data_IF_511284122857
#
_entry.id   IF_511284122857
#
_cell.length_a   1.000
_cell.length_b   1.000
_cell.length_c   1.000
_cell.angle_alpha   90.00
_cell.angle_beta   90.00
_cell.angle_gamma   90.00
#
_symmetry.space_group_name_H-M   'P 1'
#
loop_
_entity.id
_entity.type
_entity.pdbx_description
1 polymer ?
#
# COMPACT_ATOMS: atom_id res chain seq x y z
N UNK A 1 -10.34 -57.08 52.25
CA UNK A 1 -11.28 -56.69 52.04
C UNK A 1 -10.50 -55.40 50.98
N UNK A 2 -11.01 -55.15 49.51
CA UNK A 2 -10.22 -54.61 48.99
C UNK A 2 -10.97 -52.69 48.92
N UNK A 3 -9.37 -51.62 48.81
CA UNK A 3 -10.11 -50.19 48.79
C UNK A 3 -10.16 -49.95 47.37
N UNK A 4 -11.58 -49.10 46.85
CA UNK A 4 -11.63 -47.69 46.26
C UNK A 4 -10.49 -47.71 45.21
N UNK A 5 -11.51 -47.54 44.09
CA UNK A 5 -12.16 -45.97 43.93
C UNK A 5 -11.60 -45.54 42.81
N UNK A 6 -12.13 -45.85 41.39
CA UNK A 6 -11.91 -44.50 40.25
C UNK A 6 -12.15 -42.94 41.01
N UNK A 7 -11.06 -42.34 40.47
CA UNK A 7 -10.80 -40.61 40.67
C UNK A 7 -10.16 -40.36 39.91
N UNK A 8 -8.92 -40.64 39.13
CA UNK A 8 -7.97 -39.68 38.79
C UNK A 8 -8.56 -38.97 37.26
N UNK A 9 -9.45 -39.79 36.10
CA UNK A 9 -9.63 -40.20 34.76
C UNK A 9 -10.42 -38.62 34.20
N UNK A 10 -11.15 -38.12 35.71
CA UNK A 10 -11.73 -36.68 34.87
C UNK A 10 -11.47 -35.58 34.63
N UNK A 11 -10.43 -35.03 35.47
CA UNK A 11 -9.93 -33.72 35.11
C UNK A 11 -8.99 -33.38 33.95
N UNK A 12 -8.19 -34.36 33.51
CA UNK A 12 -7.22 -34.27 32.21
C UNK A 12 -8.35 -34.12 30.84
N UNK A 13 -9.11 -34.81 30.58
CA UNK A 13 -9.94 -34.91 29.87
C UNK A 13 -10.89 -33.56 29.56
N UNK A 14 -11.60 -32.31 30.38
CA UNK A 14 -11.74 -31.50 30.38
C UNK A 14 -11.01 -30.20 30.09
N UNK A 15 -9.71 -30.34 30.69
CA UNK A 15 -8.57 -29.48 30.38
C UNK A 15 -8.06 -29.17 28.20
N UNK A 16 -7.93 -30.47 28.19
CA UNK A 16 -7.65 -31.16 26.62
C UNK A 16 -9.28 -30.53 25.67
N UNK A 17 -10.03 -30.58 26.31
CA UNK A 17 -11.30 -30.29 25.62
C UNK A 17 -11.80 -29.26 25.52
N UNK A 18 -11.50 -27.81 26.36
CA UNK A 18 -11.19 -26.84 26.34
C UNK A 18 -10.05 -25.72 25.66
N UNK A 19 -8.97 -26.51 25.79
CA UNK A 19 -7.65 -26.46 24.93
C UNK A 19 -7.98 -25.98 23.34
N UNK A 20 -8.67 -27.61 23.04
CA UNK A 20 -9.68 -27.82 21.17
C UNK A 20 -10.29 -26.62 21.21
N UNK A 21 -11.40 -26.42 22.13
CA UNK A 21 -12.42 -25.45 21.92
C UNK A 21 -11.89 -24.22 21.55
N UNK A 22 -10.58 -23.61 22.39
CA UNK A 22 -10.42 -22.54 21.97
C UNK A 22 -9.44 -22.33 20.98
N UNK A 23 -8.92 -23.96 20.72
CA UNK A 23 -7.87 -23.42 18.91
C UNK A 23 -9.27 -23.44 18.08
N UNK A 24 -10.01 -24.54 18.33
CA UNK A 24 -11.08 -23.94 17.59
C UNK A 24 -11.86 -23.17 17.20
N UNK A 25 -11.94 -22.12 17.78
CA UNK A 25 -13.08 -20.79 18.02
C UNK A 25 -11.95 -20.04 17.37
N UNK A 26 -9.98 -20.01 17.31
CA UNK A 26 -9.61 -18.99 17.04
C UNK A 26 -9.07 -19.56 15.67
N UNK A 27 -9.11 -20.84 14.82
CA UNK A 27 -9.18 -20.97 13.82
C UNK A 27 -10.30 -20.42 13.09
N UNK A 28 -11.47 -20.41 13.69
CA UNK A 28 -12.94 -20.01 12.97
C UNK A 28 -12.83 -18.63 12.87
N UNK A 29 -12.14 -17.84 14.35
CA UNK A 29 -11.86 -16.28 14.23
C UNK A 29 -11.00 -16.12 12.85
N UNK A 30 -9.88 -16.55 12.77
CA UNK A 30 -8.97 -16.35 11.56
C UNK A 30 -9.54 -16.47 10.35
N UNK A 31 -10.51 -17.74 10.14
CA UNK A 31 -10.98 -18.03 9.04
C UNK A 31 -12.57 -16.88 8.69
N UNK A 32 -12.94 -16.48 9.68
CA UNK A 32 -13.63 -15.46 8.95
C UNK A 32 -13.21 -13.99 9.42
N UNK A 33 -12.06 -13.77 9.60
CA UNK A 33 -11.33 -12.66 9.35
C UNK A 33 -10.42 -12.82 7.90
N UNK A 34 -10.41 -13.79 7.36
CA UNK A 34 -9.69 -14.07 6.18
C UNK A 34 -10.87 -13.87 5.21
N UNK A 35 -11.85 -14.32 5.34
CA UNK A 35 -13.25 -14.68 4.82
C UNK A 35 -13.95 -12.85 4.31
N UNK A 36 -13.77 -11.81 5.75
CA UNK A 36 -14.11 -10.81 5.36
C UNK A 36 -12.97 -9.97 4.30
N UNK A 37 -11.57 -10.46 4.47
CA UNK A 37 -10.55 -9.53 3.54
C UNK A 37 -10.32 -9.91 2.44
N UNK A 38 -11.08 -11.16 1.68
CA UNK A 38 -11.04 -12.06 1.06
C UNK A 38 -11.67 -11.15 -0.44
N UNK A 39 -12.37 -10.37 -0.50
CA UNK A 39 -13.88 -9.87 -0.89
C UNK A 39 -12.55 -7.95 -1.91
N UNK A 40 -12.00 -7.85 -0.41
CA UNK A 40 -11.33 -7.01 -0.84
C UNK A 40 -10.13 -7.08 -1.21
N UNK A 41 -9.58 -7.96 -1.29
CA UNK A 41 -7.94 -8.53 -1.89
C UNK A 41 -8.60 -9.17 -3.19
N UNK A 42 -9.57 -9.23 -3.92
CA UNK A 42 -9.94 -9.74 -5.08
C UNK A 42 -10.00 -8.33 -5.66
N UNK A 43 -11.08 -7.31 -5.08
CA UNK A 43 -10.67 -5.78 -5.54
C UNK A 43 -9.25 -5.48 -5.97
N UNK A 44 -8.32 -5.33 -5.03
CA UNK A 44 -7.21 -5.12 -5.09
C UNK A 44 -6.73 -5.74 -6.43
N UNK A 45 -6.59 -7.11 -6.93
CA UNK A 45 -6.31 -7.57 -7.82
C UNK A 45 -6.78 -6.63 -9.14
N UNK A 46 -8.52 -6.82 -8.95
CA UNK A 46 -8.70 -5.54 -10.27
C UNK A 46 -8.06 -4.51 -10.26
N UNK A 47 -7.55 -3.82 -9.44
CA UNK A 47 -7.38 -2.76 -9.49
C UNK A 47 -5.83 -2.40 -9.97
N UNK A 48 -5.27 -3.30 -9.27
CA UNK A 48 -3.70 -4.05 -9.73
C UNK A 48 -3.62 -3.77 -11.66
N UNK A 49 -4.49 -4.77 -11.68
CA UNK A 49 -4.48 -5.15 -13.39
C UNK A 49 -5.12 -3.95 -14.27
N UNK A 50 -6.03 -2.61 -13.45
CA UNK A 50 -6.07 -1.64 -13.97
C UNK A 50 -4.86 -0.94 -14.38
N UNK A 51 -4.01 -0.66 -13.42
CA UNK A 51 -2.68 0.02 -13.40
C UNK A 51 -1.44 -0.71 -14.61
N UNK A 52 -1.63 -1.82 -14.63
CA UNK A 52 -1.13 -2.60 -15.70
C UNK A 52 -1.28 -2.18 -16.82
N UNK A 53 -2.46 -2.37 -16.88
CA UNK A 53 -3.35 -1.93 -18.05
C UNK A 53 -2.66 -0.16 -18.62
N UNK A 54 -3.01 0.36 -17.65
CA UNK A 54 -2.23 1.56 -18.01
C UNK A 54 -1.13 1.85 -17.77
N UNK A 55 0.03 0.71 -18.00
CA UNK A 55 1.49 1.01 -17.69
C UNK A 55 2.39 2.07 -16.82
N UNK A 56 1.83 2.13 -15.17
CA UNK A 56 1.71 2.64 -14.71
C UNK A 56 3.19 3.29 -14.25
N UNK A 57 3.61 1.36 -13.79
CA UNK A 57 4.99 1.84 -13.50
C UNK A 57 5.90 2.09 -14.84
N UNK A 58 5.67 1.59 -15.64
CA UNK A 58 6.70 2.26 -16.58
C UNK A 58 6.75 3.46 -16.91
N UNK A 59 5.27 4.41 -16.89
CA UNK A 59 5.72 5.90 -16.92
C UNK A 59 6.38 6.80 -15.85
N UNK A 60 6.55 5.90 -14.45
CA UNK A 60 7.04 6.38 -13.18
C UNK A 60 8.79 5.86 -13.43
N UNK A 61 8.93 5.20 -13.84
CA UNK A 61 10.21 4.35 -13.97
C UNK A 61 10.96 5.45 -15.21
N UNK A 62 10.37 6.09 -16.20
CA UNK A 62 10.61 7.07 -17.45
C UNK A 62 10.62 8.59 -16.58
N UNK A 63 9.82 8.35 -15.98
CA UNK A 63 9.63 10.00 -15.10
C UNK A 63 10.91 9.83 -14.43
N UNK A 64 11.63 9.07 -13.25
CA UNK A 64 12.26 9.03 -12.70
C UNK A 64 13.33 9.27 -13.52
N UNK A 65 13.45 8.44 -14.88
CA UNK A 65 15.17 8.34 -15.74
C UNK A 65 14.93 9.59 -16.17
N UNK A 66 13.79 10.54 -16.47
CA UNK A 66 13.85 11.69 -16.89
C UNK A 66 14.87 12.64 -16.12
N UNK A 67 15.40 13.87 -16.88
CA UNK A 67 16.06 15.32 -16.16
C UNK A 67 14.75 16.01 -15.50
N UNK A 68 13.71 15.72 -16.40
CA UNK A 68 12.96 16.99 -15.64
C UNK A 68 12.67 16.80 -14.09
N UNK A 69 12.77 15.60 -13.38
CA UNK A 69 12.85 15.52 -11.51
C UNK A 69 14.31 16.19 -11.74
N UNK A 70 14.70 17.40 -11.26
CA UNK A 70 15.97 17.89 -11.13
C UNK A 70 16.49 17.10 -9.58
N UNK A 71 15.61 16.14 -9.12
CA UNK A 71 15.79 15.71 -7.95
C UNK A 71 16.53 14.34 -7.71
N UNK A 72 17.02 13.55 -7.06
CA UNK A 72 17.46 11.80 -7.14
C UNK A 72 15.56 11.23 -6.44
N UNK A 73 15.69 10.74 -7.11
CA UNK A 73 14.12 9.72 -6.70
C UNK A 73 14.44 8.22 -7.04
N UNK A 74 13.71 8.10 -6.51
CA UNK A 74 13.08 6.17 -6.16
C UNK A 74 12.49 5.75 -6.11
N UNK A 75 12.43 3.93 -6.03
CA UNK A 75 11.36 3.51 -6.75
C UNK A 75 11.19 3.29 -8.37
N UNK A 76 10.26 2.87 -9.47
CA UNK A 76 8.81 2.75 -8.34
C UNK A 76 8.70 1.79 -7.61
N UNK A 77 7.47 1.88 -6.99
CA UNK A 77 7.29 0.33 -6.22
C UNK A 77 5.51 0.61 -5.91
N UNK A 78 5.40 -0.49 -6.29
CA UNK A 78 4.36 -1.41 -6.11
C UNK A 78 3.61 -1.08 -4.86
N UNK A 79 2.21 -0.88 -4.08
CA UNK A 79 2.22 -0.93 -3.28
C UNK A 79 0.38 -0.93 -2.35
N UNK A 80 -0.18 -1.36 -1.58
CA UNK A 80 -1.84 -1.75 -1.53
C UNK A 80 -2.32 -1.41 -0.43
N UNK A 81 -3.16 -1.38 0.13
CA UNK A 81 -4.01 -0.85 0.90
C UNK A 81 -5.46 -1.13 0.86
N UNK A 82 -5.94 -1.77 2.57
CA UNK A 82 -7.48 -1.88 2.17
C UNK A 82 -8.22 -0.86 2.83
N UNK A 83 -7.67 -0.12 3.71
CA UNK A 83 -8.32 1.02 4.41
C UNK A 83 -8.30 2.61 4.02
N UNK A 84 -8.79 3.24 3.99
CA UNK A 84 -10.39 3.08 3.91
C UNK A 84 -11.64 2.72 3.02
N UNK A 85 -10.78 1.92 2.11
CA UNK A 85 -11.26 2.01 0.72
C UNK A 85 -10.02 0.46 0.35
N UNK A 86 -10.26 -0.34 -0.57
CA UNK A 86 -9.02 -1.11 -1.16
C UNK A 86 -8.74 0.16 -2.15
N UNK A 87 -7.36 0.16 -2.54
CA UNK A 87 -6.30 1.00 -3.40
C UNK A 87 -5.27 -0.02 -3.49
N UNK A 88 -4.66 0.22 -4.72
CA UNK A 88 -3.47 0.16 -5.01
C UNK A 88 -2.76 1.13 -5.59
N UNK A 89 -1.28 1.15 -5.90
CA UNK A 89 -0.54 2.26 -6.56
C UNK A 89 0.45 1.64 -6.95
N UNK A 90 1.55 2.72 -7.83
CA UNK A 90 2.61 2.97 -8.25
C UNK A 90 2.96 4.00 -8.11
N UNK A 91 4.02 4.05 -7.64
CA UNK A 91 4.77 5.28 -6.42
C UNK A 91 6.71 5.20 -6.62
N UNK A 92 7.18 6.80 -6.87
CA UNK A 92 8.09 6.83 -6.76
C UNK A 92 8.44 8.22 -5.51
N UNK A 93 9.55 8.03 -5.41
CA UNK A 93 9.85 8.73 -3.78
C UNK A 93 11.24 9.63 -4.07
N UNK A 94 11.06 10.76 -3.20
CA UNK A 94 12.37 11.64 -3.50
C UNK A 94 12.32 12.19 -1.81
N UNK A 95 13.51 12.37 -1.49
CA UNK A 95 13.97 13.17 0.12
C UNK A 95 13.69 14.72 -0.18
N UNK A 96 13.26 15.10 0.71
CA UNK A 96 13.46 16.86 0.82
C UNK A 96 14.76 17.38 0.40
N UNK A 97 15.29 18.67 0.57
CA UNK A 97 16.63 19.19 -0.20
C UNK A 97 16.88 19.56 1.34
N UNK A 98 18.41 19.68 1.24
CA UNK A 98 18.93 19.97 2.54
C UNK A 98 19.46 19.38 3.45
N UNK A 99 20.37 19.86 4.23
CA UNK A 99 21.09 18.72 5.68
C UNK A 99 19.98 17.98 6.74
N UNK A 100 18.97 18.46 6.54
CA UNK A 100 17.70 17.35 7.24
C UNK A 100 16.69 16.96 6.53
N UNK A 101 17.06 16.67 5.07
CA UNK A 101 16.32 16.54 4.20
C UNK A 101 15.92 15.08 4.15
N UNK A 102 16.31 14.17 5.31
CA UNK A 102 15.76 12.75 5.27
C UNK A 102 14.34 13.02 6.16
N UNK A 103 13.78 14.34 7.02
CA UNK A 103 12.52 14.41 7.58
C UNK A 103 11.26 14.41 7.29
N UNK A 104 11.06 14.43 5.94
CA UNK A 104 10.15 14.57 5.06
C UNK A 104 10.33 13.46 3.56
N UNK A 105 9.33 12.54 3.27
CA UNK A 105 9.98 12.21 1.86
C UNK A 105 8.10 12.87 1.11
N UNK A 106 8.85 13.19 -0.26
CA UNK A 106 7.07 13.00 -1.03
C UNK A 106 7.35 11.94 -1.75
N UNK A 107 6.16 11.60 -1.52
CA UNK A 107 5.47 10.31 -2.86
C UNK A 107 5.08 11.13 -4.00
N UNK A 108 5.39 10.48 -4.98
CA UNK A 108 4.68 10.93 -6.16
C UNK A 108 4.15 9.50 -7.09
N UNK A 109 2.95 9.50 -7.42
CA UNK A 109 2.56 8.06 -7.98
C UNK A 109 1.57 7.94 -8.56
N UNK A 110 0.43 7.10 -9.00
CA UNK A 110 -0.40 6.79 -9.13
C UNK A 110 -1.30 5.79 -8.74
N UNK A 111 -2.56 6.00 -8.31
CA UNK A 111 -3.18 5.22 -7.30
C UNK A 111 -4.76 4.96 -8.38
N UNK A 112 -4.62 3.44 -8.25
CA UNK A 112 -6.21 2.74 -8.74
C UNK A 112 -6.97 2.71 -7.39
N UNK A 113 -8.12 3.51 -6.78
CA UNK A 113 -9.28 3.02 -5.83
C UNK A 113 -10.59 2.88 -6.19
N UNK A 114 -11.22 1.97 -5.08
CA UNK A 114 -12.90 1.83 -5.00
C UNK A 114 -13.11 2.48 -4.38
N UNK A 115 -13.63 3.90 -4.44
CA UNK A 115 -14.43 4.48 -3.83
C UNK A 115 -15.96 4.11 -3.52
N UNK A 116 -16.44 4.06 -4.63
CA UNK A 116 -17.88 4.11 -4.60
C UNK A 116 -18.29 2.99 -5.65
N UNK A 117 -19.40 2.00 -5.99
CA UNK A 117 -19.78 0.83 -6.87
C UNK A 117 -19.82 1.41 -8.29
N UNK A 118 -19.14 1.14 -9.14
CA UNK A 118 -18.56 1.06 -10.44
C UNK A 118 -17.46 1.20 -10.62
N UNK A 119 -17.03 2.07 -11.73
CA UNK A 119 -15.86 1.73 -12.26
C UNK A 119 -14.54 2.45 -11.32
N UNK A 120 -13.31 1.78 -10.90
CA UNK A 120 -12.70 2.35 -10.23
C UNK A 120 -11.68 3.88 -10.87
N UNK A 121 -11.73 4.43 -9.74
CA UNK A 121 -10.89 6.31 -10.05
C UNK A 121 -9.41 5.94 -10.20
N UNK A 122 -9.39 6.34 -10.75
CA UNK A 122 -7.50 6.40 -10.96
C UNK A 122 -7.21 7.87 -11.40
N UNK A 123 -6.12 7.54 -10.11
CA UNK A 123 -5.54 9.04 -9.70
C UNK A 123 -4.33 9.34 -9.91
N UNK A 124 -3.63 10.34 -10.08
CA UNK A 124 -2.57 10.85 -9.96
C UNK A 124 -2.56 12.37 -9.50
N UNK A 125 -1.23 12.13 -8.27
CA UNK A 125 -0.69 12.96 -7.51
C UNK A 125 0.16 13.13 -6.27
N UNK A 126 0.82 13.75 -5.33
CA UNK A 126 1.49 13.82 -4.45
C UNK A 126 1.95 13.63 -3.11
N UNK A 127 2.15 12.93 -2.40
CA UNK A 127 2.08 12.83 -0.87
C UNK A 127 3.45 13.06 0.04
N UNK A 128 2.93 13.86 1.00
CA UNK A 128 4.18 14.13 1.90
C UNK A 128 4.01 13.13 2.88
N UNK A 129 5.60 12.87 3.38
CA UNK A 129 5.19 11.88 4.73
C UNK A 129 6.65 12.38 5.91
N UNK A 130 6.19 12.43 6.73
CA UNK A 130 6.94 12.40 8.05
C UNK A 130 8.13 11.40 8.39
N UNK A 131 9.30 11.49 8.87
CA UNK A 131 10.14 11.13 9.19
C UNK A 131 9.58 10.08 10.66
N UNK A 132 9.86 9.13 10.99
CA UNK A 132 9.02 8.67 12.22
C UNK A 132 10.00 7.18 12.86
N UNK A 133 10.55 7.34 12.18
CA UNK A 133 11.95 6.18 12.96
C UNK A 133 12.94 6.84 14.28
N UNK A 134 12.84 5.96 15.59
CA UNK A 134 13.04 6.60 16.49
C UNK A 134 14.57 7.28 16.62
N UNK A 135 15.44 6.50 15.68
CA UNK A 135 16.37 7.30 15.83
C UNK A 135 16.78 7.61 13.92
N UNK A 136 18.40 8.31 13.83
CA UNK A 136 18.29 7.94 12.71
C UNK A 136 20.12 8.09 12.31
N UNK A 137 19.82 6.82 11.73
CA UNK A 137 21.40 6.26 11.46
C UNK A 137 21.30 6.35 9.78
N UNK A 138 22.36 7.37 9.48
CA UNK A 138 22.75 7.56 8.01
C UNK A 138 23.09 6.76 6.95
N UNK A 139 24.09 6.27 7.32
CA UNK A 139 24.81 4.67 6.96
C UNK A 139 23.32 3.83 6.48
N UNK A 140 22.89 3.05 7.29
CA UNK A 140 21.69 2.39 7.11
C UNK A 140 20.38 3.25 6.33
N UNK A 141 20.07 4.35 6.61
CA UNK A 141 18.83 4.87 5.79
C UNK A 141 19.52 4.83 4.63
N UNK A 142 20.48 5.57 3.68
CA UNK A 142 21.00 5.77 2.45
C UNK A 142 21.39 4.53 1.77
N UNK A 143 21.53 3.51 2.73
CA UNK A 143 21.40 1.94 2.12
C UNK A 143 19.76 1.45 1.84
N UNK A 144 18.89 1.79 2.88
CA UNK A 144 17.40 0.77 2.72
C UNK A 144 16.68 2.00 2.04
N UNK A 145 16.96 3.08 2.12
CA UNK A 145 15.41 4.33 1.42
C UNK A 145 15.37 4.11 -0.18
N UNK A 146 16.60 3.58 -0.33
CA UNK A 146 16.40 3.26 -1.93
C UNK A 146 15.79 2.26 -2.52
N UNK A 147 15.21 1.40 -1.30
CA UNK A 147 14.51 0.13 -1.82
C UNK A 147 12.92 0.25 -1.13
N UNK A 148 12.88 0.66 -0.54
CA UNK A 148 11.84 0.45 0.93
C UNK A 148 11.44 2.09 1.57
N UNK A 149 10.59 2.95 1.80
CA UNK A 149 10.86 4.21 2.89
C UNK A 149 9.88 3.36 3.83
N UNK A 150 8.95 2.61 3.48
CA UNK A 150 7.82 2.15 4.83
C UNK A 150 8.64 2.11 6.04
N UNK A 151 9.76 2.15 6.75
CA UNK A 151 10.61 1.37 7.81
C UNK A 151 10.84 2.79 8.16
N UNK A 152 11.02 4.29 7.92
CA UNK A 152 11.49 5.45 8.10
C UNK A 152 9.98 6.24 8.28
N UNK A 153 9.55 6.02 7.42
CA UNK A 153 8.11 7.51 7.46
C UNK A 153 7.15 6.70 8.27
N UNK A 154 6.64 7.65 9.17
CA UNK A 154 5.02 7.10 8.92
C UNK A 154 3.96 7.60 8.38
N UNK A 155 3.04 7.45 7.87
CA UNK A 155 2.02 7.34 6.84
C UNK A 155 1.98 5.80 6.21
N UNK A 156 0.94 6.11 5.49
CA UNK A 156 0.54 4.82 4.43
C UNK A 156 1.18 5.58 2.69
N UNK A 157 0.92 4.41 1.81
CA UNK A 157 1.25 5.04 0.79
C UNK A 157 -0.63 5.27 0.17
N UNK A 158 -1.11 5.33 0.84
CA UNK A 158 -2.52 5.88 0.47
C UNK A 158 -2.86 6.96 -0.57
N UNK A 159 -4.06 7.04 -1.00
CA UNK A 159 -4.18 7.69 -1.64
C UNK A 159 -3.94 9.29 -1.27
N UNK A 160 -3.48 10.53 -2.26
CA UNK A 160 -3.29 11.53 -1.92
C UNK A 160 -4.45 12.47 -1.83
N UNK A 161 -5.03 13.10 -0.70
CA UNK A 161 -5.96 14.04 -0.47
C UNK A 161 -6.20 15.09 -1.62
N UNK A 162 -7.64 15.32 -2.07
CA UNK A 162 -7.69 16.11 -3.28
C UNK A 162 -6.86 17.25 -3.73
N UNK A 163 -6.27 18.12 -2.71
CA UNK A 163 -5.42 19.61 -2.88
C UNK A 163 -4.17 18.96 -3.78
N UNK A 164 -4.13 17.92 -3.52
CA UNK A 164 -2.29 17.22 -4.32
C UNK A 164 -2.67 16.39 -5.27
N UNK A 165 -3.68 16.48 -5.94
CA UNK A 165 -4.14 15.67 -7.12
C UNK A 165 -4.06 16.71 -8.21
N UNK A 166 -3.00 15.92 -8.81
CA UNK A 166 -2.88 16.73 -10.44
C UNK A 166 -3.74 15.74 -11.91
N UNK A 167 -4.51 14.85 -11.54
CA UNK A 167 -5.48 14.14 -12.63
C UNK A 167 -6.23 13.19 -11.43
N UNK A 168 -7.31 13.30 -12.11
CA UNK A 168 -8.25 12.00 -11.37
C UNK A 168 -9.56 11.57 -12.60
N UNK A 169 -9.63 10.84 -12.86
CA UNK A 169 -10.57 9.69 -13.97
C UNK A 169 -11.10 8.66 -13.38
N UNK A 170 -12.60 8.61 -13.65
CA UNK A 170 -13.01 7.29 -13.57
C UNK A 170 -12.42 6.90 -14.62
N UNK A 171 -11.91 5.26 -14.41
CA UNK A 171 -11.74 4.19 -15.42
C UNK A 171 -12.77 3.25 -16.21
N UNK A 172 -12.48 3.13 -17.39
CA UNK A 172 -13.15 2.35 -18.48
C UNK A 172 -12.19 1.72 -19.53
N UNK A 173 -12.49 0.77 -19.83
CA UNK A 173 -11.99 -0.15 -20.50
C UNK A 173 -11.75 0.04 -22.26
N UNK A 174 -12.86 0.96 -22.24
CA UNK A 174 -13.12 1.59 -23.97
C UNK A 174 -12.00 2.86 -23.99
N UNK A 175 -11.79 3.30 -22.73
CA UNK A 175 -10.88 4.79 -22.81
C UNK A 175 -9.55 4.37 -22.48
N UNK A 176 -9.19 3.37 -21.93
CA UNK A 176 -7.95 2.60 -21.49
C UNK A 176 -6.35 3.55 -22.20
N UNK A 177 -6.80 3.95 -23.30
CA UNK A 177 -5.91 4.29 -24.60
C UNK A 177 -5.80 5.79 -24.34
N UNK A 178 -6.97 6.20 -24.22
CA UNK A 178 -7.04 7.81 -23.90
C UNK A 178 -6.23 8.01 -22.31
N UNK A 179 -6.74 7.46 -21.23
CA UNK A 179 -6.57 7.79 -19.81
C UNK A 179 -5.07 7.33 -19.63
N UNK A 180 -4.42 6.44 -20.58
CA UNK A 180 -2.88 6.07 -20.58
C UNK A 180 -1.89 7.30 -21.14
N UNK A 181 -2.60 7.87 -22.09
CA UNK A 181 -1.74 9.55 -21.94
C UNK A 181 -2.26 10.44 -21.80
N UNK A 182 -3.51 10.83 -21.14
CA UNK A 182 -3.60 11.62 -20.08
C UNK A 182 -2.63 11.74 -18.80
N UNK A 183 -2.14 10.55 -18.44
CA UNK A 183 -1.38 10.33 -17.73
C UNK A 183 -0.22 10.71 -18.05
N UNK A 184 0.04 10.41 -18.94
CA UNK A 184 1.71 10.75 -19.82
C UNK A 184 1.44 11.93 -19.46
N UNK A 185 0.76 12.80 -20.14
CA UNK A 185 0.91 14.27 -19.91
C UNK A 185 1.05 15.14 -18.43
N UNK A 186 -0.36 14.40 -17.82
CA UNK A 186 -0.13 14.79 -16.25
C UNK A 186 1.28 14.75 -15.79
N UNK A 187 1.74 13.23 -16.11
CA UNK A 187 2.99 13.49 -15.00
C UNK A 187 4.05 14.34 -15.59
N UNK A 188 3.94 14.59 -17.26
CA UNK A 188 5.00 15.71 -17.66
C UNK A 188 4.84 17.03 -16.92
N UNK A 189 3.50 17.44 -17.06
CA UNK A 189 3.62 18.44 -16.65
C UNK A 189 3.22 19.10 -15.44
N UNK A 190 3.10 17.92 -14.40
CA UNK A 190 3.02 18.36 -13.25
C UNK A 190 5.12 18.23 -12.96
N UNK A 191 6.10 17.71 -13.85
CA UNK A 191 7.68 17.47 -13.64
C UNK A 191 8.27 18.70 -14.10
N UNK A 192 7.52 19.53 -14.88
CA UNK A 192 7.97 20.86 -15.59
C UNK A 192 7.90 21.56 -14.62
N UNK A 193 6.59 22.06 -13.87
CA UNK A 193 6.08 22.95 -12.84
C UNK A 193 6.47 22.47 -11.40
N UNK A 194 7.68 21.91 -11.35
CA UNK A 194 8.50 21.20 -10.36
C UNK A 194 9.91 21.65 -9.82
#
# INVERSE_FOLDING_TARGET
>A
MALQGSSIERGTMSDDREARYQQIMRRLAERRAEQAIAPAREKQGDLANVLDGLDALGKLEKLRASRALRQRTYGPKSVSGLSPVPWVAAIIWRLGSGYFGYRTLQLTGIWTVQDQPGPPLVLAGTKWLSYNAPTYEAEAFMKLIRRSFDLYYSGDASPPPAQQRFYATRYTASRRLEIRDELKAALAQWAAST
#
